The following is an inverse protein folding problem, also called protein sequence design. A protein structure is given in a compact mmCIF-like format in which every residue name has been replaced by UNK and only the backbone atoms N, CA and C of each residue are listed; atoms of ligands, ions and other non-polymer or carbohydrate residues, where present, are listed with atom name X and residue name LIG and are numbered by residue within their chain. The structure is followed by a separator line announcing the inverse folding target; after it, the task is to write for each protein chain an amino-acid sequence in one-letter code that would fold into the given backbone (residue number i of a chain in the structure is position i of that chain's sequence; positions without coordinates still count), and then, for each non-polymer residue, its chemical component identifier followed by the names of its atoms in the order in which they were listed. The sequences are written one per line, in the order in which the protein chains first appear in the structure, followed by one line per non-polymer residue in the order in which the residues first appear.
data_IF_619741260098
#
_entry.id   IF_619741260098
#
_cell.length_a   1.000
_cell.length_b   1.000
_cell.length_c   1.000
_cell.angle_alpha   90.00
_cell.angle_beta   90.00
_cell.angle_gamma   90.00
#
_symmetry.space_group_name_H-M   'P 1'
#
loop_
_entity.id
_entity.type
_entity.pdbx_description
1 polymer ?
#
# COMPACT_ATOMS: atom_id res chain seq x y z
N UNK A 1 15.86 31.12 -13.69
CA UNK A 1 14.32 30.72 -13.67
C UNK A 1 13.75 30.55 -14.83
N UNK A 2 13.82 29.14 -15.09
CA UNK A 2 13.26 28.83 -16.85
C UNK A 2 11.45 29.34 -16.48
N UNK A 3 11.19 30.10 -17.80
CA UNK A 3 9.52 30.31 -17.67
C UNK A 3 9.46 29.42 -18.38
N UNK A 4 8.58 28.23 -17.43
CA UNK A 4 7.46 27.15 -18.39
C UNK A 4 6.40 27.45 -18.90
N UNK A 5 6.17 28.04 -20.17
CA UNK A 5 5.24 28.16 -21.16
C UNK A 5 4.35 27.49 -20.53
N UNK A 6 3.16 27.91 -20.46
CA UNK A 6 1.51 27.57 -20.28
C UNK A 6 1.34 25.91 -21.13
N UNK A 7 1.88 25.29 -21.78
CA UNK A 7 1.33 24.66 -21.99
C UNK A 7 0.67 23.17 -21.07
N UNK A 8 -0.96 22.81 -21.90
CA UNK A 8 -1.34 22.33 -21.46
C UNK A 8 -0.27 20.98 -20.74
N UNK A 9 -0.91 20.04 -19.89
CA UNK A 9 -0.17 19.38 -19.18
C UNK A 9 -0.20 17.99 -20.43
N UNK A 10 -1.84 17.72 -20.76
CA UNK A 10 -2.26 16.71 -21.77
C UNK A 10 -1.35 17.07 -23.35
N UNK A 11 -0.81 17.63 -23.49
CA UNK A 11 0.43 18.04 -24.94
C UNK A 11 1.50 17.61 -24.71
N UNK A 12 2.28 17.19 -23.22
CA UNK A 12 3.25 16.65 -22.41
C UNK A 12 3.09 15.11 -22.32
N UNK A 13 4.11 14.76 -23.25
CA UNK A 13 4.44 12.68 -22.88
C UNK A 13 4.87 12.68 -21.85
N UNK A 14 3.89 12.09 -21.32
CA UNK A 14 4.31 12.01 -19.70
C UNK A 14 4.04 10.06 -19.54
N UNK A 15 5.33 9.17 -18.93
CA UNK A 15 5.39 7.86 -18.81
C UNK A 15 5.27 7.60 -17.20
N UNK A 16 4.37 6.66 -16.39
CA UNK A 16 4.83 6.20 -15.18
C UNK A 16 5.92 5.05 -15.43
N UNK A 17 7.28 4.59 -14.71
CA UNK A 17 8.07 3.75 -14.55
C UNK A 17 7.44 3.41 -13.07
N UNK A 18 6.95 1.55 -13.29
CA UNK A 18 6.51 1.11 -11.76
C UNK A 18 7.68 -0.36 -12.07
N UNK A 19 7.86 -0.70 -10.42
CA UNK A 19 8.60 -1.74 -10.31
C UNK A 19 8.31 -2.92 -11.31
N UNK A 20 7.89 -3.58 -10.79
CA UNK A 20 6.80 -4.61 -11.72
C UNK A 20 4.78 -4.92 -11.10
N UNK A 21 4.33 -5.26 -12.16
CA UNK A 21 3.03 -5.88 -12.21
C UNK A 21 2.70 -7.33 -11.95
N UNK A 22 3.32 -7.43 -10.52
CA UNK A 22 3.35 -9.09 -10.26
C UNK A 22 1.85 -9.42 -9.52
N UNK A 23 1.19 -9.10 -8.89
CA UNK A 23 0.15 -9.28 -8.01
C UNK A 23 -1.06 -8.65 -8.42
N UNK A 24 -1.88 -8.55 -7.95
CA UNK A 24 -3.00 -7.78 -8.04
C UNK A 24 -3.32 -6.77 -6.83
N UNK A 25 -2.00 -6.01 -6.09
CA UNK A 25 -1.94 -5.45 -5.35
C UNK A 25 -2.21 -3.83 -5.53
N UNK A 26 -2.24 -2.68 -4.26
CA UNK A 26 -2.25 -2.02 -4.14
C UNK A 26 -1.51 -1.09 -5.09
N UNK A 27 -0.03 -1.26 -4.96
CA UNK A 27 1.07 -0.61 -5.89
C UNK A 27 0.35 -0.72 -7.14
N UNK A 28 -0.02 -1.55 -7.63
CA UNK A 28 0.05 -1.77 -9.19
C UNK A 28 -1.47 -0.90 -9.31
N UNK A 29 -2.37 -1.08 -8.64
CA UNK A 29 -4.04 -0.22 -8.69
C UNK A 29 -3.56 0.98 -8.76
N UNK A 30 -2.85 1.61 -7.88
CA UNK A 30 -2.16 3.04 -7.57
C UNK A 30 -2.01 3.32 -9.20
N UNK A 31 -0.97 2.70 -9.64
CA UNK A 31 -0.47 2.97 -10.61
C UNK A 31 -1.17 3.22 -11.89
N UNK A 32 -1.85 2.33 -11.70
CA UNK A 32 -3.41 2.13 -12.89
C UNK A 32 -3.76 3.24 -12.77
N UNK A 33 -4.39 3.96 -11.32
CA UNK A 33 -5.48 4.77 -11.19
C UNK A 33 -4.29 6.25 -11.82
N UNK A 34 -3.18 6.32 -11.39
CA UNK A 34 -2.11 7.37 -12.08
C UNK A 34 -2.43 7.90 -12.93
N UNK A 35 -2.22 6.51 -13.94
CA UNK A 35 -1.62 6.56 -15.59
C UNK A 35 -3.08 7.22 -16.19
N UNK A 36 -4.18 7.05 -16.01
CA UNK A 36 -5.82 6.71 -16.17
C UNK A 36 -5.94 8.20 -15.80
N UNK A 37 -5.42 8.66 -14.19
CA UNK A 37 -5.70 10.08 -14.04
C UNK A 37 -4.54 11.06 -14.76
N UNK A 38 -3.61 10.39 -15.74
CA UNK A 38 -2.56 11.47 -16.12
C UNK A 38 -2.81 11.52 -17.88
N UNK A 39 -3.88 10.15 -17.95
CA UNK A 39 -3.45 9.54 -19.78
C UNK A 39 -2.28 9.61 -20.33
N UNK A 40 -1.59 8.95 -19.60
CA UNK A 40 -0.20 8.79 -19.91
C UNK A 40 0.13 7.33 -20.08
N UNK A 41 1.38 7.08 -20.65
CA UNK A 41 1.92 5.75 -20.97
C UNK A 41 2.58 4.61 -19.55
N UNK A 42 2.74 3.41 -18.89
CA UNK A 42 3.47 2.65 -18.16
C UNK A 42 4.80 1.84 -18.83
N UNK A 43 5.31 1.85 -18.09
CA UNK A 43 6.59 1.26 -18.25
C UNK A 43 6.67 0.33 -16.92
N UNK A 44 7.03 -0.87 -16.92
CA UNK A 44 7.33 -1.59 -15.73
C UNK A 44 8.45 -2.69 -15.57
N UNK A 45 9.05 -2.91 -15.40
CA UNK A 45 10.16 -4.57 -15.12
C UNK A 45 10.00 -5.27 -15.57
N UNK A 46 8.26 -6.08 -15.32
CA UNK A 46 7.56 -6.94 -16.08
C UNK A 46 6.28 -6.70 -16.16
N UNK A 47 5.16 -7.25 -17.05
CA UNK A 47 3.97 -7.72 -16.34
C UNK A 47 3.14 -8.96 -16.47
N UNK A 48 3.33 -9.58 -14.92
CA UNK A 48 2.84 -10.78 -14.91
C UNK A 48 1.53 -11.53 -15.17
N UNK A 49 1.16 -12.55 -15.53
CA UNK A 49 -0.24 -13.20 -15.65
C UNK A 49 -0.76 -12.93 -14.29
N UNK A 50 -0.35 -12.90 -13.24
CA UNK A 50 -1.17 -13.16 -12.10
C UNK A 50 -1.60 -11.77 -11.64
N UNK A 51 -1.21 -10.90 -12.09
CA UNK A 51 -1.59 -9.11 -12.39
C UNK A 51 -2.65 -8.62 -12.72
N UNK A 52 -2.86 -7.42 -13.08
CA UNK A 52 -4.46 -6.49 -13.20
C UNK A 52 -4.16 -6.79 -14.85
N UNK A 53 -5.03 -7.63 -15.67
CA UNK A 53 -4.59 -6.85 -17.32
C UNK A 53 -5.15 -5.34 -17.37
N UNK A 54 -4.07 -4.49 -17.93
CA UNK A 54 -4.44 -3.21 -17.68
C UNK A 54 -5.54 -2.47 -19.10
N UNK A 55 -5.78 -3.70 -20.02
CA UNK A 55 -6.67 -3.58 -21.14
C UNK A 55 -8.11 -3.51 -20.18
N UNK A 56 -7.85 -5.03 -19.72
CA UNK A 56 -9.51 -5.18 -19.03
C UNK A 56 -9.86 -3.99 -17.85
N UNK A 57 -9.01 -3.24 -17.42
CA UNK A 57 -8.87 -2.01 -16.06
C UNK A 57 -9.27 -0.72 -17.58
N UNK A 58 -9.62 -0.79 -18.64
CA UNK A 58 -9.51 0.21 -19.24
C UNK A 58 -8.65 1.38 -19.64
N UNK A 59 -7.09 0.37 -19.36
CA UNK A 59 -5.86 1.57 -19.28
C UNK A 59 -5.53 1.64 -21.20
N UNK A 60 -5.70 2.95 -21.52
CA UNK A 60 -5.64 2.91 -22.79
C UNK A 60 -3.98 3.39 -23.49
N UNK A 61 -3.55 3.78 -22.73
CA UNK A 61 -1.67 3.92 -22.89
C UNK A 61 -0.77 3.18 -23.58
N UNK A 62 0.42 3.30 -23.69
CA UNK A 62 1.41 2.78 -24.19
C UNK A 62 1.93 1.65 -22.92
N UNK A 63 2.03 0.41 -23.13
CA UNK A 63 2.56 -0.90 -22.21
C UNK A 63 4.10 -1.02 -22.81
N UNK A 64 5.12 -0.84 -21.65
CA UNK A 64 6.69 -1.14 -22.20
C UNK A 64 7.08 -1.74 -21.23
N UNK A 65 7.77 -3.39 -21.80
CA UNK A 65 8.01 -4.32 -20.46
C UNK A 65 9.61 -3.97 -20.75
N UNK A 66 10.77 -3.63 -19.67
CA UNK A 66 11.82 -3.58 -19.36
C UNK A 66 12.71 -5.04 -19.49
N UNK A 67 12.06 -5.81 -18.30
CA UNK A 67 12.61 -7.53 -18.38
C UNK A 67 11.55 -8.19 -18.41
N UNK A 68 12.28 -9.54 -18.51
CA UNK A 68 11.26 -10.56 -18.67
C UNK A 68 10.80 -10.92 -17.04
N UNK A 69 10.02 -11.56 -16.82
CA UNK A 69 9.54 -12.08 -15.66
C UNK A 69 10.39 -13.35 -14.86
N UNK A 70 10.88 -13.05 -13.85
CA UNK A 70 11.41 -13.72 -12.60
C UNK A 70 10.61 -14.12 -11.04
N UNK A 71 10.56 -14.80 -11.06
CA UNK A 71 9.85 -15.27 -10.00
C UNK A 71 10.62 -15.51 -8.51
N UNK A 72 12.11 -15.87 -8.73
CA UNK A 72 13.18 -16.09 -7.64
C UNK A 72 13.27 -14.41 -7.02
N UNK A 73 13.13 -14.61 -5.81
CA UNK A 73 13.41 -12.73 -5.00
C UNK A 73 14.70 -12.01 -5.16
N UNK A 74 15.76 -13.04 -4.60
CA UNK A 74 17.25 -12.43 -4.91
C UNK A 74 17.54 -12.21 -6.18
N UNK A 75 17.20 -12.95 -7.13
CA UNK A 75 17.84 -12.80 -8.50
C UNK A 75 16.73 -11.48 -9.45
N UNK A 76 15.54 -11.66 -8.99
CA UNK A 76 14.72 -10.76 -9.57
C UNK A 76 14.89 -9.58 -9.33
N UNK A 77 15.43 -8.96 -7.90
CA UNK A 77 16.02 -7.49 -7.59
C UNK A 77 17.31 -7.24 -8.21
N UNK A 78 18.29 -8.16 -8.85
CA UNK A 78 19.77 -8.08 -8.99
C UNK A 78 19.27 -7.42 -10.69
N UNK A 79 18.76 -8.77 -11.63
CA UNK A 79 17.73 -8.53 -12.98
C UNK A 79 17.13 -7.15 -13.26
N UNK A 80 15.93 -6.87 -12.37
CA UNK A 80 15.53 -5.37 -12.68
C UNK A 80 16.23 -4.30 -12.47
N UNK A 81 17.15 -4.19 -11.29
CA UNK A 81 17.94 -3.17 -11.63
C UNK A 81 18.96 -2.79 -12.14
N UNK A 82 19.90 -4.18 -12.84
CA UNK A 82 20.39 -3.85 -14.26
C UNK A 82 19.51 -3.59 -15.16
N UNK A 83 18.27 -4.46 -15.48
CA UNK A 83 17.26 -3.21 -16.62
C UNK A 83 16.92 -2.19 -16.29
N UNK A 84 16.25 -1.67 -15.55
CA UNK A 84 16.06 0.10 -15.17
C UNK A 84 17.57 0.34 -15.48
N UNK A 85 18.45 0.21 -15.17
CA UNK A 85 20.50 0.79 -15.22
C UNK A 85 20.37 0.85 -16.71
N UNK A 86 20.09 0.13 -17.81
CA UNK A 86 20.53 0.13 -19.17
C UNK A 86 19.77 -0.41 -20.58
N UNK A 87 18.40 -0.77 -19.90
CA UNK A 87 17.33 -1.02 -20.84
C UNK A 87 16.42 0.34 -21.00
N UNK A 88 16.37 1.21 -20.25
CA UNK A 88 15.32 2.71 -19.74
C UNK A 88 15.99 3.40 -21.05
N UNK A 89 16.21 3.62 -21.78
CA UNK A 89 17.19 4.74 -23.02
C UNK A 89 15.91 5.22 -23.71
N UNK A 90 14.57 4.87 -23.49
CA UNK A 90 13.20 5.30 -24.13
C UNK A 90 12.65 6.29 -23.26
N UNK A 91 13.29 6.58 -21.99
CA UNK A 91 12.73 7.60 -21.06
C UNK A 91 12.96 8.98 -21.63
N UNK A 92 14.18 9.23 -22.43
CA UNK A 92 14.36 10.07 -23.27
C UNK A 92 14.17 10.88 -23.98
N UNK A 93 12.56 10.26 -24.21
CA UNK A 93 10.98 10.57 -25.32
C UNK A 93 10.05 11.04 -24.73
N UNK A 94 10.28 11.75 -23.01
CA UNK A 94 9.42 11.98 -22.27
C UNK A 94 9.83 12.85 -21.64
N UNK A 95 8.38 14.15 -21.60
CA UNK A 95 8.70 15.24 -20.65
C UNK A 95 8.78 15.69 -19.49
N UNK A 96 7.53 14.57 -18.80
CA UNK A 96 7.94 14.11 -17.57
C UNK A 96 7.85 12.57 -16.81
N UNK A 97 8.61 12.24 -16.21
CA UNK A 97 8.65 10.67 -15.78
C UNK A 97 8.55 10.73 -14.45
N UNK A 98 7.78 10.15 -14.23
CA UNK A 98 6.99 9.15 -12.68
C UNK A 98 7.53 7.70 -12.72
N UNK A 99 8.71 8.23 -11.14
CA UNK A 99 9.31 6.43 -10.63
C UNK A 99 8.68 6.42 -9.70
N UNK A 100 8.10 5.10 -9.29
CA UNK A 100 6.95 4.40 -8.35
C UNK A 100 8.48 2.98 -8.02
N UNK A 101 8.41 3.09 -6.57
CA UNK A 101 8.95 2.06 -6.22
C UNK A 101 10.40 2.08 -6.29
N UNK A 102 11.35 0.83 -6.48
CA UNK A 102 12.79 0.73 -6.21
C UNK A 102 13.21 0.86 -7.92
N UNK A 103 12.43 1.34 -9.05
CA UNK A 103 13.03 1.62 -10.26
C UNK A 103 14.00 2.80 -10.48
N UNK A 104 13.91 3.63 -9.23
CA UNK A 104 14.55 4.77 -9.75
C UNK A 104 15.92 5.19 -10.17
N UNK A 105 16.80 3.68 -10.35
CA UNK A 105 18.38 3.87 -10.91
C UNK A 105 17.97 3.85 -12.41
N UNK A 106 16.90 4.02 -12.94
CA UNK A 106 16.77 4.30 -14.10
C UNK A 106 16.96 5.98 -14.39
N UNK A 107 16.15 7.10 -13.72
CA UNK A 107 16.68 8.12 -13.88
C UNK A 107 17.94 8.70 -14.39
N UNK A 108 18.77 8.28 -14.61
CA UNK A 108 19.84 8.59 -15.38
C UNK A 108 19.58 8.55 -16.77
N UNK A 109 18.48 7.53 -17.24
CA UNK A 109 18.43 7.33 -18.70
C UNK A 109 17.07 8.60 -19.45
N UNK A 110 16.81 9.26 -18.12
CA UNK A 110 15.54 10.46 -18.60
C UNK A 110 16.89 11.88 -19.22
N UNK A 111 15.73 12.74 -20.15
CA UNK A 111 16.49 13.56 -21.16
C UNK A 111 16.72 14.40 -19.77
N UNK A 112 17.79 15.78 -19.88
CA UNK A 112 18.14 16.75 -18.79
C UNK A 112 16.71 17.26 -18.46
N UNK A 113 16.13 17.70 -19.77
CA UNK A 113 14.80 18.42 -19.45
C UNK A 113 13.66 18.19 -18.88
N UNK A 114 13.44 16.60 -18.63
CA UNK A 114 12.28 15.98 -18.40
C UNK A 114 12.08 16.62 -16.85
N UNK A 115 10.67 16.61 -16.55
CA UNK A 115 10.66 16.51 -15.06
C UNK A 115 10.44 15.38 -14.63
N UNK A 116 10.95 14.99 -13.34
CA UNK A 116 11.50 13.66 -12.94
C UNK A 116 10.84 13.94 -11.42
N UNK A 117 9.56 12.77 -11.45
CA UNK A 117 8.79 12.82 -10.14
C UNK A 117 9.03 11.55 -9.50
N UNK A 118 9.12 11.22 -8.28
CA UNK A 118 9.80 10.09 -7.52
C UNK A 118 8.42 9.99 -6.46
N UNK A 119 7.50 8.83 -6.73
CA UNK A 119 6.23 8.43 -6.01
C UNK A 119 6.84 7.08 -4.86
N UNK A 120 7.35 7.89 -3.63
CA UNK A 120 7.74 7.37 -2.62
C UNK A 120 6.38 6.40 -1.51
N UNK A 121 6.58 4.99 -2.43
CA UNK A 121 5.68 3.78 -1.11
C UNK A 121 6.31 3.87 -0.08
N UNK A 122 7.70 3.54 0.15
CA UNK A 122 8.73 3.52 1.25
C UNK A 122 9.75 3.44 0.69
N UNK A 123 10.66 4.15 1.72
CA UNK A 123 12.03 3.61 1.07
C UNK A 123 12.21 2.01 0.87
N UNK A 124 13.29 1.74 0.68
CA UNK A 124 13.62 0.28 0.46
C UNK A 124 14.26 -0.24 1.90
N UNK A 125 13.33 -0.68 3.26
CA UNK A 125 13.27 -0.83 4.26
C UNK A 125 14.47 -2.11 4.61
N UNK A 126 14.60 -3.12 4.03
CA UNK A 126 15.90 -4.45 3.82
C UNK A 126 17.17 -3.22 3.96
N UNK A 127 17.46 -2.16 3.37
CA UNK A 127 18.49 -1.70 3.43
C UNK A 127 18.59 -0.94 4.49
N UNK A 128 17.46 -0.02 5.23
CA UNK A 128 17.35 0.35 6.72
C UNK A 128 16.89 -0.33 7.76
N UNK A 129 15.43 0.09 8.30
CA UNK A 129 15.28 -0.14 9.21
C UNK A 129 15.18 -2.17 9.52
N UNK A 130 14.50 -2.22 8.53
CA UNK A 130 14.35 -3.77 8.47
C UNK A 130 15.35 -4.87 8.10
N UNK A 131 16.74 -4.24 8.25
CA UNK A 131 18.19 -4.52 7.53
C UNK A 131 18.66 -5.88 8.15
N UNK A 132 18.58 -6.05 9.71
CA UNK A 132 18.42 -6.98 10.46
C UNK A 132 17.64 -7.99 10.60
N UNK A 133 16.28 -7.82 10.03
CA UNK A 133 15.39 -8.74 10.05
C UNK A 133 15.26 -9.67 8.62
N UNK A 134 16.23 -8.88 7.91
CA UNK A 134 16.68 -10.01 6.76
C UNK A 134 17.52 -10.37 7.12
N UNK A 135 18.71 -9.77 7.43
CA UNK A 135 19.91 -10.51 8.16
C UNK A 135 19.47 -11.84 8.76
N UNK A 136 18.29 -11.63 9.61
CA UNK A 136 18.22 -13.34 10.62
C UNK A 136 17.82 -14.04 9.67
N UNK A 137 17.30 -14.09 8.38
CA UNK A 137 16.65 -14.72 7.39
C UNK A 137 17.38 -15.39 6.22
N UNK A 138 18.76 -14.63 6.16
CA UNK A 138 19.70 -15.42 5.54
C UNK A 138 21.29 -16.18 6.06
N UNK A 139 20.91 -17.73 5.45
CA UNK A 139 22.37 -18.12 5.77
C UNK A 139 24.07 -17.12 6.10
N UNK A 140 24.61 -17.81 6.97
CA UNK A 140 25.65 -17.43 7.41
C UNK A 140 26.76 -16.74 6.20
N UNK A 141 26.47 -17.83 5.64
CA UNK A 141 28.05 -17.34 5.05
C UNK A 141 27.21 -16.69 3.44
N UNK A 142 26.42 -15.94 3.57
CA UNK A 142 25.62 -15.12 2.43
C UNK A 142 25.79 -13.25 2.94
N UNK A 143 25.80 -13.84 4.10
CA UNK A 143 25.95 -12.26 4.75
C UNK A 143 26.71 -11.45 4.74
N UNK A 144 28.39 -11.85 4.21
CA UNK A 144 28.97 -10.28 3.83
C UNK A 144 28.48 -9.59 2.69
N UNK A 145 28.45 -11.24 1.53
CA UNK A 145 27.57 -10.55 -0.04
C UNK A 145 26.64 -9.72 0.19
N UNK A 146 25.53 -10.22 1.06
CA UNK A 146 24.34 -8.85 1.02
C UNK A 146 24.79 -8.14 1.93
N UNK A 147 25.72 -7.84 3.27
CA UNK A 147 25.86 -6.43 3.67
C UNK A 147 26.94 -5.35 2.31
N UNK A 148 27.73 -6.06 1.69
CA UNK A 148 28.43 -4.99 0.92
C UNK A 148 27.46 -4.77 -0.24
N UNK A 149 26.60 -5.68 -1.34
CA UNK A 149 25.64 -5.72 -2.00
C UNK A 149 24.17 -4.56 -1.53
N UNK A 150 23.83 -4.26 -0.06
CA UNK A 150 23.26 -3.41 0.57
C UNK A 150 23.78 -2.24 1.16
N UNK A 151 24.91 -1.85 1.27
CA UNK A 151 25.79 -0.71 1.38
C UNK A 151 25.83 -0.07 0.08
N UNK A 152 26.21 -0.57 -1.21
CA UNK A 152 26.11 -0.41 -2.46
C UNK A 152 24.97 -0.06 -3.15
N UNK A 153 23.89 -0.77 -2.78
CA UNK A 153 22.19 -0.19 -3.09
C UNK A 153 21.97 0.86 -2.16
N UNK A 154 22.54 1.34 -0.97
CA UNK A 154 21.56 2.08 0.01
C UNK A 154 22.68 3.10 -1.23
N UNK A 155 24.11 3.57 -1.08
CA UNK A 155 24.78 4.33 -1.50
C UNK A 155 24.25 5.05 -2.93
N UNK A 156 23.63 3.96 -4.00
CA UNK A 156 23.26 4.17 -4.98
C UNK A 156 21.64 4.73 -4.87
N UNK A 157 20.95 4.48 -3.96
CA UNK A 157 19.56 4.86 -3.52
C UNK A 157 19.56 6.10 -3.19
N UNK A 158 20.77 6.75 -2.64
CA UNK A 158 21.00 8.06 -1.84
C UNK A 158 21.19 8.91 -2.58
N UNK A 159 22.01 8.85 -3.75
CA UNK A 159 22.01 9.20 -4.61
C UNK A 159 21.77 9.95 -5.51
N UNK A 160 20.45 8.78 -6.22
CA UNK A 160 19.44 9.39 -7.42
C UNK A 160 18.70 9.43 -6.44
N UNK A 161 17.80 9.51 -5.24
CA UNK A 161 17.05 10.41 -4.90
C UNK A 161 17.27 11.58 -4.51
N UNK A 162 18.55 12.42 -4.71
CA UNK A 162 18.70 13.83 -5.12
C UNK A 162 18.29 14.27 -6.12
N UNK A 163 17.83 13.32 -7.24
CA UNK A 163 17.86 14.43 -8.57
C UNK A 163 16.68 14.30 -9.14
N UNK A 164 15.50 14.01 -8.08
CA UNK A 164 14.12 14.80 -8.13
C UNK A 164 14.18 15.73 -8.32
N UNK A 165 13.15 16.46 -9.15
CA UNK A 165 12.25 17.63 -9.16
C UNK A 165 11.65 17.64 -8.26
N UNK A 166 11.18 16.59 -7.80
CA UNK A 166 9.79 16.44 -6.90
C UNK A 166 9.83 15.56 -6.36
N UNK A 167 9.75 15.15 -5.26
CA UNK A 167 9.44 13.80 -4.32
C UNK A 167 8.26 13.65 -3.69
N UNK A 168 7.24 12.84 -4.02
CA UNK A 168 6.07 12.49 -3.42
C UNK A 168 5.97 11.34 -2.72
N UNK A 169 5.16 11.29 -0.94
CA UNK A 169 5.28 10.20 -0.21
C UNK A 169 3.60 9.95 0.01
N UNK A 170 3.40 8.76 -0.42
CA UNK A 170 2.04 8.33 0.21
C UNK A 170 1.62 8.51 1.34
N UNK A 171 2.59 8.75 2.19
CA UNK A 171 2.12 9.72 3.71
C UNK A 171 2.80 9.80 4.70
N UNK A 172 2.22 10.70 5.78
CA UNK A 172 3.12 11.64 6.40
C UNK A 172 4.32 10.44 7.18
N UNK A 173 3.48 9.32 7.32
CA UNK A 173 4.47 8.45 8.23
C UNK A 173 6.06 7.89 7.23
N UNK A 174 5.66 7.38 5.93
CA UNK A 174 6.49 7.48 4.74
C UNK A 174 7.27 8.71 4.61
N UNK A 175 6.77 9.99 4.54
CA UNK A 175 8.00 11.41 4.27
C UNK A 175 8.94 11.32 5.60
N UNK A 176 8.60 11.07 6.95
CA UNK A 176 9.16 11.07 8.09
C UNK A 176 10.43 10.24 7.75
N UNK A 177 9.98 8.71 7.28
CA UNK A 177 11.04 7.94 7.12
C UNK A 177 11.56 8.29 5.88
N UNK A 178 11.36 8.52 4.73
CA UNK A 178 12.22 9.02 3.54
C UNK A 178 13.14 10.06 4.21
N UNK A 179 12.99 11.23 4.82
CA UNK A 179 13.61 12.13 5.50
C UNK A 179 14.57 11.99 6.68
N UNK A 180 14.37 10.98 7.41
CA UNK A 180 15.12 10.31 8.19
C UNK A 180 16.48 10.02 7.56
N UNK A 181 16.03 9.03 6.29
CA UNK A 181 17.08 8.02 6.16
C UNK A 181 17.90 8.85 5.08
N UNK A 182 17.20 9.94 4.02
CA UNK A 182 17.94 10.41 2.97
C UNK A 182 18.23 11.85 3.00
N UNK A 183 17.47 12.60 4.13
CA UNK A 183 17.25 14.35 4.59
C UNK A 183 16.80 14.95 2.92
N UNK A 184 16.00 14.20 2.29
CA UNK A 184 15.32 14.34 1.23
C UNK A 184 13.92 15.39 1.63
N UNK A 185 13.26 16.15 1.30
CA UNK A 185 12.08 16.66 1.53
C UNK A 185 10.79 16.11 0.58
N UNK A 186 9.32 15.81 1.07
CA UNK A 186 8.45 15.02 0.08
C UNK A 186 7.53 15.83 0.55
N UNK A 187 6.38 15.84 -0.57
CA UNK A 187 5.27 16.23 -0.25
C UNK A 187 4.03 14.99 -0.20
N UNK A 188 3.30 15.04 0.87
CA UNK A 188 2.49 13.74 0.93
C UNK A 188 1.44 13.84 -0.15
N UNK A 189 1.15 12.89 -1.14
CA UNK A 189 0.36 12.61 -1.72
C UNK A 189 -0.67 11.29 -1.28
N UNK A 190 -1.54 11.03 -0.96
CA UNK A 190 -2.55 10.06 -0.15
C UNK A 190 -2.88 9.14 -1.55
N UNK A 191 -2.97 7.87 -1.89
CA UNK A 191 -3.33 7.52 -2.63
C UNK A 191 -4.89 7.26 -2.69
N UNK A 192 -5.31 6.62 -3.99
CA UNK A 192 -6.91 7.31 -3.73
C UNK A 192 -7.56 5.90 -3.64
N UNK A 193 -8.88 6.05 -3.23
CA UNK A 193 -9.79 4.97 -2.84
C UNK A 193 -10.79 4.81 -3.86
N UNK A 194 -11.27 4.02 -4.79
CA UNK A 194 -12.75 4.08 -5.67
C UNK A 194 -13.98 4.34 -4.77
N UNK A 195 -14.48 4.85 -4.04
CA UNK A 195 -15.48 5.13 -3.02
C UNK A 195 -16.83 5.01 -3.34
N UNK A 196 -16.85 4.69 -5.05
CA UNK A 196 -18.01 4.29 -5.68
C UNK A 196 -18.17 2.60 -5.37
N UNK A 197 -16.97 1.77 -5.41
CA UNK A 197 -17.58 0.35 -5.03
C UNK A 197 -17.65 -0.03 -3.66
N UNK A 198 -17.83 0.81 -2.56
CA UNK A 198 -17.97 0.08 -1.07
C UNK A 198 -19.21 1.52 -0.59
N UNK A 199 -20.49 0.63 -1.59
CA UNK A 199 -21.50 1.01 -0.35
C UNK A 199 -21.80 0.81 0.79
N UNK A 200 -22.72 1.02 1.74
CA UNK A 200 -23.45 0.39 2.46
C UNK A 200 -24.89 -0.23 2.26
N UNK A 201 -24.87 -1.47 2.82
CA UNK A 201 -26.26 -2.01 2.64
C UNK A 201 -26.59 -2.45 3.55
N UNK A 202 -26.19 -2.90 4.40
CA UNK A 202 -26.68 -3.35 6.09
C UNK A 202 -25.78 -3.68 6.88
N UNK A 203 -25.78 -3.70 8.28
CA UNK A 203 -25.04 -4.23 9.37
C UNK A 203 -25.49 -5.41 10.38
N UNK A 204 -24.86 -6.39 10.02
CA UNK A 204 -24.90 -7.59 10.38
C UNK A 204 -24.08 -7.72 11.92
N UNK A 205 -24.12 -9.15 12.77
CA UNK A 205 -23.72 -9.15 13.69
C UNK A 205 -22.25 -9.39 13.70
N UNK A 206 -21.45 -9.06 13.33
CA UNK A 206 -19.86 -10.00 13.16
C UNK A 206 -18.72 -8.51 12.88
N UNK A 207 -18.04 -8.61 13.79
CA UNK A 207 -16.64 -7.91 13.17
C UNK A 207 -15.77 -8.59 12.12
N UNK A 208 -15.18 -8.00 11.34
CA UNK A 208 -14.06 -7.90 10.02
C UNK A 208 -12.87 -8.33 10.09
N UNK A 209 -12.07 -9.17 10.02
CA UNK A 209 -10.02 -8.96 9.46
C UNK A 209 -10.09 -9.33 8.59
N UNK A 210 -9.69 -8.57 7.51
CA UNK A 210 -9.13 -8.77 6.22
C UNK A 210 -7.78 -8.75 6.34
N UNK A 211 -6.92 -9.84 6.24
CA UNK A 211 -5.00 -9.81 5.97
C UNK A 211 -4.66 -10.61 6.03
N UNK A 212 -3.60 -10.85 5.44
CA UNK A 212 -2.29 -12.34 5.57
C UNK A 212 -2.57 -12.76 6.84
N UNK A 213 -2.64 -14.16 7.22
CA UNK A 213 -2.21 -14.90 8.33
C UNK A 213 -0.64 -14.88 8.57
N UNK A 214 0.35 -13.67 9.50
CA UNK A 214 1.46 -13.32 9.34
C UNK A 214 1.60 -12.40 10.57
N UNK A 215 2.75 -13.02 11.03
CA UNK A 215 3.55 -11.97 12.06
C UNK A 215 3.00 -10.54 12.07
N UNK A 216 3.50 -10.23 11.27
CA UNK A 216 3.11 -8.88 10.81
C UNK A 216 1.95 -8.14 10.85
N UNK A 217 0.94 -9.32 11.09
CA UNK A 217 -0.81 -8.81 11.09
C UNK A 217 -1.19 -8.86 12.75
N UNK A 218 -0.63 -9.80 13.04
CA UNK A 218 -0.72 -9.82 14.51
C UNK A 218 -2.41 -10.28 14.27
N UNK A 219 -2.63 -11.69 13.69
CA UNK A 219 -4.15 -12.53 13.54
C UNK A 219 -4.31 -12.66 14.90
N UNK A 220 -3.50 -13.75 15.17
CA UNK A 220 -3.58 -14.47 16.74
C UNK A 220 -4.05 -13.51 18.03
N UNK A 221 -3.58 -12.23 17.63
CA UNK A 221 -3.94 -11.60 19.29
C UNK A 221 -5.74 -11.40 18.93
N UNK A 222 -6.05 -10.91 17.24
CA UNK A 222 -7.47 -10.82 17.28
C UNK A 222 -8.23 -11.97 17.77
N UNK A 223 -7.92 -13.30 17.42
CA UNK A 223 -8.36 -14.21 17.98
C UNK A 223 -8.66 -14.99 19.06
N UNK A 224 -7.27 -14.50 19.61
CA UNK A 224 -7.03 -14.54 21.23
C UNK A 224 -8.20 -13.94 21.81
N UNK A 225 -8.42 -12.49 21.55
CA UNK A 225 -10.01 -11.62 22.00
C UNK A 225 -11.03 -12.04 22.28
N UNK A 226 -11.31 -12.67 20.31
CA UNK A 226 -12.61 -13.36 20.53
C UNK A 226 -12.92 -14.89 21.05
N UNK A 227 -11.95 -15.52 21.24
CA UNK A 227 -11.97 -16.69 21.90
C UNK A 227 -12.26 -16.14 23.43
N UNK A 228 -12.20 -15.12 24.34
CA UNK A 228 -12.90 -14.62 25.11
C UNK A 228 -14.06 -13.73 24.98
N UNK A 229 -14.72 -13.44 24.41
CA UNK A 229 -15.75 -13.41 23.90
C UNK A 229 -16.85 -13.85 22.77
N UNK A 230 -17.47 -15.24 23.55
CA UNK A 230 -17.69 -15.88 22.41
C UNK A 230 -19.18 -15.95 22.09
N UNK A 231 -20.00 -14.20 22.48
CA UNK A 231 -21.03 -13.60 22.24
C UNK A 231 -21.02 -13.09 21.25
N UNK A 232 -19.72 -12.66 20.85
CA UNK A 232 -19.14 -12.03 19.64
C UNK A 232 -18.86 -12.65 18.05
N UNK A 233 -18.96 -11.99 17.11
CA UNK A 233 -18.87 -12.79 16.21
C UNK A 233 -17.45 -12.05 15.19
N UNK A 234 -16.45 -12.93 14.88
CA UNK A 234 -15.40 -12.71 13.90
C UNK A 234 -15.50 -13.68 13.18
N UNK A 235 -15.39 -12.63 11.38
CA UNK A 235 -15.26 -13.25 10.28
C UNK A 235 -13.37 -12.72 9.70
N UNK A 236 -12.67 -13.74 9.66
CA UNK A 236 -11.30 -13.56 9.19
C UNK A 236 -11.43 -14.00 7.80
N UNK A 237 -10.87 -13.06 6.79
CA UNK A 237 -10.85 -13.38 5.35
C UNK A 237 -9.21 -13.20 5.00
N UNK A 238 -8.51 -14.22 4.85
CA UNK A 238 -7.04 -14.48 4.28
C UNK A 238 -6.98 -14.90 2.93
N UNK A 239 -5.48 -15.37 3.04
CA UNK A 239 -4.94 -15.74 1.48
C UNK A 239 -4.64 -17.77 1.85
N UNK A 240 -4.51 -17.90 0.72
CA UNK A 240 -4.63 -19.50 0.39
C UNK A 240 -3.66 -20.12 1.16
N UNK A 241 -2.11 -19.32 0.79
CA UNK A 241 -0.78 -19.67 0.78
C UNK A 241 -0.15 -18.80 2.69
N UNK A 242 -1.09 -18.32 3.77
CA UNK A 242 -0.68 -17.30 4.60
C UNK A 242 0.26 -18.00 5.15
N UNK A 243 1.50 -18.08 6.19
CA UNK A 243 2.71 -18.85 6.79
C UNK A 243 1.83 -18.96 7.66
N UNK A 244 1.26 -18.53 8.73
CA UNK A 244 0.27 -19.14 9.76
C UNK A 244 -1.02 -19.27 10.02
N UNK A 245 -1.22 -19.96 8.92
CA UNK A 245 -2.27 -20.41 8.74
C UNK A 245 -2.89 -21.38 9.89
N UNK A 246 -1.86 -22.46 9.71
CA UNK A 246 -1.76 -23.80 10.50
C UNK A 246 -2.18 -23.41 12.32
N UNK A 247 -1.15 -22.74 12.23
CA UNK A 247 -1.47 -22.15 13.64
C UNK A 247 -2.49 -20.79 14.41
N UNK A 248 -2.86 -20.31 13.37
CA UNK A 248 -4.63 -19.55 13.83
C UNK A 248 -5.43 -20.43 13.87
N UNK A 249 -5.41 -21.42 12.89
CA UNK A 249 -6.22 -22.75 12.67
C UNK A 249 -6.68 -23.19 13.81
N UNK A 250 -5.36 -24.00 14.48
CA UNK A 250 -5.37 -24.63 15.84
C UNK A 250 -5.60 -23.76 16.84
N UNK A 251 -5.46 -22.90 16.95
CA UNK A 251 -5.80 -21.51 18.17
C UNK A 251 -7.48 -21.36 18.14
N UNK A 252 -7.79 -21.46 16.64
CA UNK A 252 -9.09 -21.21 16.99
C UNK A 252 -10.53 -22.58 16.72
N UNK A 253 -9.68 -23.43 17.09
CA UNK A 253 -10.33 -25.16 16.76
C UNK A 253 -11.82 -25.03 17.62
N UNK A 254 -11.65 -24.74 18.71
CA UNK A 254 -12.96 -24.75 19.75
C UNK A 254 -13.82 -23.63 19.94
N UNK A 255 -13.30 -22.41 18.78
CA UNK A 255 -14.34 -21.25 18.60
C UNK A 255 -15.31 -21.02 17.47
N UNK A 256 -16.48 -21.47 18.47
CA UNK A 256 -17.91 -21.31 17.00
C UNK A 256 -17.85 -19.98 16.42
N UNK A 257 -17.74 -18.72 17.52
CA UNK A 257 -17.86 -17.59 16.87
C UNK A 257 -16.88 -16.80 16.14
N UNK A 258 -15.85 -17.92 15.74
CA UNK A 258 -14.79 -17.34 14.23
C UNK A 258 -14.83 -17.88 13.36
N UNK A 259 -15.35 -17.34 12.24
CA UNK A 259 -15.38 -17.93 10.63
C UNK A 259 -14.11 -17.72 10.32
N UNK A 260 -13.23 -18.51 9.43
CA UNK A 260 -12.50 -18.19 8.38
C UNK A 260 -12.84 -18.68 7.35
N UNK A 261 -12.52 -17.14 6.00
CA UNK A 261 -12.96 -17.33 4.85
C UNK A 261 -11.49 -17.37 3.91
N UNK A 262 -11.33 -18.37 2.83
CA UNK A 262 -10.42 -18.24 2.00
C UNK A 262 -11.09 -17.06 0.83
N UNK A 263 -10.30 -15.76 0.20
CA UNK A 263 -10.93 -14.41 -0.48
C UNK A 263 -9.99 -15.41 -1.88
N UNK A 264 -10.77 -15.41 -2.89
CA UNK A 264 -10.86 -14.77 -4.07
C UNK A 264 -11.48 -13.11 -4.20
N UNK A 265 -10.76 -12.17 -4.22
CA UNK A 265 -10.90 -11.10 -4.41
C UNK A 265 -11.79 -11.05 -5.51
N UNK A 266 -13.34 -11.31 -5.32
CA UNK A 266 -14.38 -11.35 -5.48
C UNK A 266 -15.72 -9.98 -5.36
N UNK A 267 -16.49 -10.02 -6.07
CA UNK A 267 -17.55 -9.08 -5.96
C UNK A 267 -18.60 -9.85 -4.83
N UNK A 268 -18.26 -10.97 -4.01
CA UNK A 268 -18.87 -10.83 -2.46
C UNK A 268 -17.98 -10.39 -1.31
N UNK A 269 -16.85 -9.99 -1.68
CA UNK A 269 -16.13 -9.76 -0.44
C UNK A 269 -16.25 -8.19 -0.64
N UNK A 270 -16.95 -7.53 -0.87
CA UNK A 270 -17.75 -6.30 -0.39
C UNK A 270 -18.97 -6.60 0.04
N UNK A 271 -19.66 -7.51 0.13
CA UNK A 271 -20.70 -7.83 0.56
C UNK A 271 -20.27 -8.37 2.34
N UNK A 272 -19.08 -8.69 2.83
CA UNK A 272 -18.22 -8.76 3.77
C UNK A 272 -18.02 -7.70 4.56
N UNK A 273 -17.94 -6.56 3.73
CA UNK A 273 -17.21 -5.39 4.40
C UNK A 273 -18.41 -4.34 4.07
N UNK A 274 -19.50 -4.69 3.46
CA UNK A 274 -20.69 -4.00 3.60
C UNK A 274 -21.71 -4.30 4.81
N UNK A 275 -21.36 -5.40 5.31
CA UNK A 275 -22.46 -6.10 6.54
C UNK A 275 -22.00 -6.35 7.82
N UNK A 276 -20.36 -6.12 7.60
CA UNK A 276 -19.57 -6.21 9.30
C UNK A 276 -20.48 -5.19 9.99
N UNK A 277 -19.86 -4.88 11.28
CA UNK A 277 -20.34 -3.87 12.68
C UNK A 277 -18.66 -3.01 12.07
N UNK A 278 -17.32 -3.57 12.01
CA UNK A 278 -16.38 -2.74 12.18
C UNK A 278 -15.29 -3.59 11.46
N UNK A 279 -13.99 -3.04 11.36
CA UNK A 279 -12.92 -3.98 10.97
C UNK A 279 -12.34 -3.93 12.11
N UNK A 280 -11.12 -4.99 12.61
CA UNK A 280 -10.00 -4.81 13.12
C UNK A 280 -8.67 -5.13 12.42
N UNK A 281 -7.95 -4.52 12.54
CA UNK A 281 -6.30 -4.69 11.79
C UNK A 281 -5.33 -3.61 13.00
N UNK A 282 -4.93 -4.76 13.45
CA UNK A 282 -3.97 -4.62 14.33
C UNK A 282 -1.98 -4.82 13.51
N UNK A 283 -1.74 -3.99 12.82
CA UNK A 283 -0.39 -4.43 12.13
C UNK A 283 0.64 -3.62 12.73
N UNK A 284 2.16 -4.19 12.80
CA UNK A 284 3.13 -3.62 12.85
C UNK A 284 3.97 -2.89 12.11
N UNK A 285 3.44 -1.46 12.48
CA UNK A 285 4.12 -0.33 11.64
C UNK A 285 4.14 -0.17 9.89
N UNK A 286 2.87 -0.44 9.58
CA UNK A 286 2.56 -0.26 8.15
C UNK A 286 2.30 1.45 8.09
N UNK A 287 3.26 0.95 6.60
CA UNK A 287 3.64 2.25 5.66
C UNK A 287 2.40 3.13 5.38
N UNK A 288 1.85 2.33 4.64
CA UNK A 288 0.34 3.10 4.32
C UNK A 288 -0.80 1.92 3.89
N UNK A 289 -2.06 1.48 4.06
CA UNK A 289 -2.82 0.56 3.79
C UNK A 289 -4.46 0.74 3.64
N UNK A 290 -4.95 0.72 2.20
CA UNK A 290 -5.86 1.73 1.63
C UNK A 290 -7.32 0.67 2.53
N UNK A 291 -7.06 -1.02 3.44
CA UNK A 291 -8.04 -1.04 4.07
C UNK A 291 -9.19 -0.12 4.81
N UNK A 292 -8.38 0.69 5.80
CA UNK A 292 -9.29 1.71 6.37
C UNK A 292 -9.73 3.06 5.71
N UNK A 293 -9.26 3.34 4.43
CA UNK A 293 -10.13 4.34 4.03
C UNK A 293 -11.42 3.60 2.92
N UNK A 294 -10.76 2.35 2.90
CA UNK A 294 -12.26 1.45 2.25
C UNK A 294 -13.37 0.87 3.92
N UNK A 295 -12.92 0.76 4.41
CA UNK A 295 -14.03 0.59 5.48
C UNK A 295 -14.99 1.70 6.14
N UNK A 296 -13.81 2.99 5.74
CA UNK A 296 -14.62 4.39 5.77
C UNK A 296 -15.38 4.47 5.07
N UNK A 297 -14.89 4.18 3.31
CA UNK A 297 -16.06 4.82 2.27
C UNK A 297 -17.39 3.13 2.24
N UNK A 298 -17.36 2.23 2.76
CA UNK A 298 -18.66 1.45 3.32
C UNK A 298 -19.16 1.74 4.41
N UNK A 299 -18.65 2.48 5.21
CA UNK A 299 -19.45 3.37 6.21
C UNK A 299 -19.22 2.64 7.52
N UNK A 300 -18.20 1.92 7.43
CA UNK A 300 -17.87 0.68 8.83
C UNK A 300 -16.55 1.48 9.41
N UNK A 301 -16.61 1.91 10.66
CA UNK A 301 -15.64 2.05 11.56
C UNK A 301 -14.53 1.39 11.56
N UNK A 302 -13.26 1.67 12.44
CA UNK A 302 -12.04 0.02 12.46
C UNK A 302 -11.52 0.53 13.48
N UNK A 303 -11.26 -0.50 14.20
CA UNK A 303 -10.47 -0.95 15.20
C UNK A 303 -9.29 -1.22 14.84
N UNK A 304 -8.32 -0.25 15.51
CA UNK A 304 -6.82 -0.16 15.16
C UNK A 304 -5.83 0.41 16.00
N UNK A 305 -5.00 -0.49 15.61
CA UNK A 305 -3.35 0.03 16.65
C UNK A 305 -2.85 1.38 16.37
N UNK A 306 -2.69 1.79 16.84
CA UNK A 306 -1.87 3.52 17.29
C UNK A 306 -0.52 3.14 16.42
N UNK A 307 -0.16 2.64 16.10
CA UNK A 307 1.06 2.68 15.42
C UNK A 307 0.96 3.12 13.35
N UNK A 308 2.11 3.90 12.97
CA UNK A 308 2.17 3.79 11.79
C UNK A 308 1.52 5.00 10.87
N UNK A 309 1.25 5.17 9.95
CA UNK A 309 0.26 5.59 9.02
C UNK A 309 -0.96 6.18 9.56
N UNK A 310 -1.43 5.09 10.23
CA UNK A 310 -3.18 5.21 10.71
C UNK A 310 -3.44 6.52 11.14
N UNK A 311 -2.70 7.05 12.14
CA UNK A 311 -2.84 8.36 12.85
C UNK A 311 -3.18 9.71 11.59
N UNK A 312 -2.80 9.28 10.74
CA UNK A 312 -2.78 10.32 9.39
C UNK A 312 -4.12 9.99 8.78
N UNK A 313 -5.27 8.70 9.05
CA UNK A 313 -6.10 8.38 8.05
C UNK A 313 -7.40 8.91 9.04
N UNK A 314 -7.21 8.79 10.40
CA UNK A 314 -8.39 8.29 10.87
C UNK A 314 -8.72 9.50 12.03
N UNK A 315 -9.66 9.77 12.79
CA UNK A 315 -9.98 10.73 13.85
C UNK A 315 -10.71 9.80 15.13
N UNK A 316 -9.64 9.55 16.07
CA UNK A 316 -9.79 8.77 17.06
C UNK A 316 -11.50 8.97 17.71
N UNK A 317 -12.67 8.29 18.20
CA UNK A 317 -13.32 8.09 18.73
C UNK A 317 -14.43 8.93 17.92
N UNK A 318 -14.34 9.53 16.47
CA UNK A 318 -15.26 9.67 15.16
C UNK A 318 -15.61 8.79 14.25
N UNK A 319 -14.58 8.10 14.06
CA UNK A 319 -14.34 7.24 12.95
C UNK A 319 -13.77 6.25 13.60
N UNK A 320 -13.10 5.73 14.38
CA UNK A 320 -12.42 4.57 14.67
C UNK A 320 -12.36 4.67 16.12
N UNK A 321 -11.92 3.82 16.59
CA UNK A 321 -11.71 3.34 17.79
C UNK A 321 -9.99 2.29 17.94
N UNK A 322 -8.99 3.73 17.93
CA UNK A 322 -7.61 3.41 18.73
C UNK A 322 -7.23 2.31 20.22
N UNK A 323 -6.39 1.51 19.74
CA UNK A 323 -5.67 0.73 20.89
C UNK A 323 -4.43 1.42 21.30
N UNK A 324 -3.99 1.32 22.33
CA UNK A 324 -2.89 1.89 22.74
C UNK A 324 -1.52 1.36 21.31
N UNK A 325 -0.04 1.74 21.46
CA UNK A 325 0.56 1.01 20.60
C UNK A 325 1.27 -0.07 21.42
N UNK A 326 1.64 0.07 23.02
CA UNK A 326 1.69 -0.75 23.74
C UNK A 326 0.34 -1.95 24.26
N UNK A 327 -0.56 -2.09 23.43
CA UNK A 327 -1.80 -2.76 24.51
C UNK A 327 -1.40 -4.41 23.83
N UNK A 328 -2.56 -4.54 25.36
CA UNK A 328 -2.92 -6.05 25.38
C UNK A 328 -4.06 -6.23 24.53
N UNK A 329 -3.97 -7.91 24.73
CA UNK A 329 -5.34 -8.56 24.09
C UNK A 329 -6.53 -8.04 24.90
N UNK A 330 -6.65 -7.40 26.05
CA UNK A 330 -7.82 -6.82 27.06
C UNK A 330 -7.98 -5.26 26.03
N UNK A 331 -6.61 -4.98 25.76
CA UNK A 331 -7.42 -3.41 24.85
C UNK A 331 -8.54 -3.31 23.56
N UNK A 332 -7.86 -5.10 23.21
CA UNK A 332 -8.86 -5.32 21.55
C UNK A 332 -10.46 -5.55 22.24
N UNK A 333 -10.55 -6.64 23.42
CA UNK A 333 -11.71 -6.56 23.49
C UNK A 333 -12.72 -5.38 24.24
N UNK A 334 -11.84 -4.46 24.88
CA UNK A 334 -12.30 -3.52 25.62
C UNK A 334 -12.74 -2.59 24.33
N UNK A 335 -12.12 -2.55 23.09
CA UNK A 335 -12.31 -1.68 21.79
C UNK A 335 -13.75 -2.19 21.20
N UNK A 336 -13.76 -3.66 20.90
CA UNK A 336 -15.11 -4.55 20.75
C UNK A 336 -15.89 -4.12 21.50
N UNK A 337 -15.70 -4.17 22.94
CA UNK A 337 -17.21 -4.13 23.72
C UNK A 337 -17.89 -2.16 23.85
N UNK A 338 -16.83 -1.42 23.32
CA UNK A 338 -17.10 0.05 23.08
C UNK A 338 -17.49 -0.04 21.80
N UNK A 339 -17.42 -0.53 20.62
CA UNK A 339 -17.49 -0.42 19.14
C UNK A 339 -18.75 -0.89 18.98
N UNK A 340 -19.72 -1.09 19.99
CA UNK A 340 -20.90 -1.87 19.60
C UNK A 340 -21.70 -1.26 18.09
N UNK A 341 -22.87 -2.21 17.60
CA UNK A 341 -23.25 -1.95 16.21
C UNK A 341 -24.03 -1.04 16.29
N UNK A 342 -25.36 0.18 17.44
CA UNK A 342 -25.41 1.45 17.42
C UNK A 342 -24.05 2.29 17.66
N UNK A 343 -22.72 1.89 18.17
CA UNK A 343 -21.83 3.21 18.28
C UNK A 343 -21.40 2.90 16.35
N UNK A 344 -21.05 2.32 16.22
CA UNK A 344 -20.76 1.88 14.85
C UNK A 344 -21.74 2.65 13.71
N UNK A 345 -22.83 2.54 13.95
CA UNK A 345 -23.94 3.17 12.89
C UNK A 345 -23.82 4.69 13.34
N UNK A 346 -23.55 5.76 14.47
CA UNK A 346 -23.17 6.59 14.65
C UNK A 346 -22.06 7.20 14.17
N UNK A 347 -21.17 6.32 14.02
CA UNK A 347 -19.66 7.54 13.12
C UNK A 347 -20.02 7.11 11.96
N UNK A 348 -21.17 6.58 11.45
CA UNK A 348 -21.45 6.43 10.08
C UNK A 348 -21.53 7.85 9.21
N UNK A 349 -21.74 8.90 9.23
CA UNK A 349 -21.09 10.08 8.19
C UNK A 349 -20.15 10.74 8.69
N UNK A 350 -19.16 10.30 9.97
CA UNK A 350 -18.15 10.98 9.79
C UNK A 350 -17.18 9.99 8.76
N UNK A 351 -17.38 9.14 8.62
CA UNK A 351 -16.60 7.59 8.28
C UNK A 351 -16.66 8.27 6.65
N UNK A 352 -18.07 8.47 6.35
CA UNK A 352 -18.13 9.09 4.78
C UNK A 352 -17.14 10.47 4.22
N UNK A 353 -17.37 11.32 5.21
CA UNK A 353 -16.97 12.51 5.01
C UNK A 353 -15.44 12.65 5.33
N UNK A 354 -14.60 11.84 6.03
CA UNK A 354 -13.33 11.71 6.03
C UNK A 354 -13.08 10.80 4.84
N UNK A 355 -13.50 9.50 4.03
CA UNK A 355 -13.13 8.69 3.07
C UNK A 355 -13.29 9.81 1.65
N UNK A 356 -13.51 10.98 1.90
CA UNK A 356 -13.82 11.57 0.21
C UNK A 356 -12.40 12.43 0.53
N UNK A 357 -11.79 12.59 1.78
CA UNK A 357 -10.26 13.22 1.64
C UNK A 357 -9.52 12.61 0.77
N UNK A 358 -9.68 11.27 0.60
CA UNK A 358 -9.30 10.05 -0.28
C UNK A 358 -9.23 9.50 -1.43
N UNK A 359 -10.56 10.92 -1.72
CA UNK A 359 -11.31 10.28 -3.39
C UNK A 359 -10.24 10.53 -4.42
N UNK A 360 -10.54 9.30 -5.69
CA UNK A 360 -10.32 9.53 -6.62
C UNK A 360 -10.15 10.79 -7.23
N UNK A 361 -11.15 11.58 -7.15
CA UNK A 361 -11.08 13.03 -7.83
C UNK A 361 -9.84 14.03 -7.31
N UNK A 362 -9.72 13.36 -5.72
CA UNK A 362 -8.79 14.35 -5.27
C UNK A 362 -7.23 14.53 -5.25
N UNK A 363 -7.40 13.15 -5.28
CA UNK A 363 -6.02 12.35 -6.31
C UNK A 363 -5.56 13.04 -7.70
N UNK A 364 -6.53 12.98 -8.64
CA UNK A 364 -6.44 13.45 -9.86
C UNK A 364 -6.12 14.75 -9.76
N UNK A 365 -6.82 15.71 -9.32
CA UNK A 365 -6.95 16.96 -8.84
C UNK A 365 -5.24 17.53 -8.89
N UNK A 366 -4.73 16.77 -7.29
CA UNK A 366 -3.41 16.89 -6.80
C UNK A 366 -2.28 16.31 -7.75
N UNK A 367 -2.24 15.24 -8.71
CA UNK A 367 -1.42 14.93 -9.10
C UNK A 367 -0.87 15.50 -10.67
N UNK A 368 -2.27 15.33 -11.09
CA UNK A 368 -2.36 16.36 -11.92
C UNK A 368 -1.44 18.31 -12.27
N UNK A 369 -1.74 18.48 -10.78
CA UNK A 369 -0.81 19.78 -10.42
C UNK A 369 0.76 19.83 -10.57
N UNK A 370 0.86 18.03 -9.91
CA UNK A 370 2.44 17.88 -9.72
C UNK A 370 3.01 18.01 -11.26
N UNK A 371 2.23 17.14 -12.28
CA UNK A 371 3.13 17.30 -13.64
C UNK A 371 3.17 18.13 -14.39
N UNK A 372 2.26 19.34 -14.26
CA UNK A 372 2.16 20.91 -14.77
C UNK A 372 3.74 21.65 -14.18
#
# INVERSE_FOLDING_TARGET
MKIFNSLDWKQRKTIILHDTFLYKGWGERLILMMAKALDCDIASGFFSRGSFNLRDEGFQGKMIEVSSEVFKKGYRHLKLKQAFLFKTKFLQDYDTVIFSWDCISAIRNCSPDSKKIYYCHTPPRYLYDLRDEYLKKIPSYIKPAFNLVSWAFRKMYEKEVKKFDVILSNSINTWKRLHHFTWEESQVLYPPVELDKFQWIDQWDYYLSVSRLSTAKRIDNIVKAFKQMPDKKLVVIYGINDPQKEEIFELAKDCKNIEFITCPWNEWFTDYVWKSIAWICIPIDEDFWMVPVESMSAWKPVIWVDEGWIKESVINGETWVLIPEWWAVEDIIKAVEYLTPQVALSMKTRCIERAQDFSYSEFEKKIREFVK
#
